data_IF_935234809619
#
_entry.id   IF_935234809619
#
_cell.length_a   1.000
_cell.length_b   1.000
_cell.length_c   1.000
_cell.angle_alpha   90.00
_cell.angle_beta   90.00
_cell.angle_gamma   90.00
#
_symmetry.space_group_name_H-M   'P 1'
#
loop_
_entity.id
_entity.type
_entity.pdbx_description
1 polymer ?
#
# COMPACT_ATOMS: atom_id res chain seq x y z
N UNK A 1 -13.12 4.88 -10.71
CA UNK A 1 -11.48 4.90 -11.41
C UNK A 1 -10.10 3.99 -10.34
N UNK A 2 -10.10 3.20 -10.93
CA UNK A 2 -9.30 1.80 -10.19
C UNK A 2 -8.24 2.29 -9.90
N UNK A 3 -8.40 2.08 -7.92
CA UNK A 3 -7.07 3.66 -7.78
C UNK A 3 -5.45 2.14 -7.50
N UNK A 4 -5.24 1.83 -8.86
CA UNK A 4 -3.83 0.76 -9.13
C UNK A 4 -3.03 0.47 -8.50
N UNK A 5 -4.08 -0.58 -6.91
CA UNK A 5 -3.41 -1.21 -6.11
C UNK A 5 -2.91 -2.77 -6.75
N UNK A 6 -1.40 -2.90 -6.51
CA UNK A 6 -0.71 -4.63 -7.13
C UNK A 6 -1.15 -5.48 -6.26
N UNK A 7 -1.79 -6.26 -6.66
CA UNK A 7 -1.62 -7.73 -5.71
C UNK A 7 -0.61 -8.42 -6.45
N UNK A 8 0.07 -9.18 -5.67
CA UNK A 8 1.28 -9.76 -5.46
C UNK A 8 0.81 -11.54 -4.92
N UNK A 9 0.39 -12.27 -5.26
CA UNK A 9 -0.21 -13.59 -4.57
C UNK A 9 1.04 -14.14 -4.17
N UNK A 10 2.06 -14.44 -4.75
CA UNK A 10 3.42 -15.22 -4.52
C UNK A 10 4.52 -14.63 -5.22
N UNK A 11 5.35 -13.52 -4.28
CA UNK A 11 6.56 -12.73 -4.19
C UNK A 11 7.35 -13.24 -3.13
N UNK A 12 8.41 -13.57 -3.71
CA UNK A 12 9.83 -13.64 -2.64
C UNK A 12 9.75 -12.06 -2.06
N UNK A 13 10.16 -12.02 -0.77
CA UNK A 13 10.62 -10.60 0.16
C UNK A 13 12.05 -10.88 -0.28
N UNK A 14 12.62 -10.19 0.43
CA UNK A 14 13.91 -10.08 0.25
C UNK A 14 15.45 -10.67 0.95
N UNK A 15 14.25 -12.51 2.11
CA UNK A 15 14.62 -12.94 2.56
C UNK A 15 14.64 -14.05 2.07
N UNK A 16 13.78 -14.39 0.67
CA UNK A 16 13.55 -15.22 0.06
C UNK A 16 12.24 -16.49 0.41
N UNK A 17 11.62 -15.66 1.30
CA UNK A 17 9.97 -16.39 1.60
C UNK A 17 8.89 -15.76 0.55
N UNK A 18 8.49 -16.54 0.33
CA UNK A 18 6.72 -16.30 -0.38
C UNK A 18 5.82 -15.44 0.75
N UNK A 19 5.29 -14.05 0.27
CA UNK A 19 4.26 -14.16 0.54
C UNK A 19 3.93 -13.44 -0.04
N UNK A 20 2.40 -13.32 0.44
CA UNK A 20 1.20 -12.02 -0.28
C UNK A 20 1.33 -11.11 -0.17
N UNK A 21 1.19 -9.55 -0.89
CA UNK A 21 1.14 -9.14 -0.71
C UNK A 21 0.39 -7.57 -1.61
N UNK A 22 -0.47 -6.86 -0.97
CA UNK A 22 -0.41 -5.40 -1.67
C UNK A 22 -0.32 -4.25 -1.26
N UNK A 23 0.48 -3.74 -2.81
CA UNK A 23 0.84 -2.06 -2.50
C UNK A 23 0.28 -1.04 -4.11
N UNK A 24 0.78 -0.31 -3.54
CA UNK A 24 0.56 0.90 -4.48
C UNK A 24 2.25 1.93 -3.87
N UNK A 25 2.11 2.39 -5.59
CA UNK A 25 3.94 3.19 -5.79
C UNK A 25 3.24 4.39 -6.63
N UNK A 26 4.48 5.04 -6.26
CA UNK A 26 4.75 6.65 -6.76
C UNK A 26 5.94 6.37 -7.74
N UNK A 27 6.05 6.27 -8.74
CA UNK A 27 7.60 6.04 -8.86
C UNK A 27 7.66 7.78 -9.83
N UNK A 28 8.62 7.50 -10.03
CA UNK A 28 9.66 9.02 -10.30
C UNK A 28 9.33 10.51 -9.71
N UNK A 29 9.25 9.93 -8.44
CA UNK A 29 9.13 11.12 -7.39
C UNK A 29 10.61 11.05 -6.48
N UNK A 30 11.03 12.21 -6.01
CA UNK A 30 11.94 12.17 -4.78
C UNK A 30 11.86 12.74 -3.77
N UNK A 31 11.73 12.34 -2.55
CA UNK A 31 11.39 13.29 -1.39
C UNK A 31 12.54 14.06 -0.83
N UNK A 32 13.91 14.20 -1.44
CA UNK A 32 14.90 15.63 -1.59
C UNK A 32 14.06 16.63 -2.98
N UNK A 33 13.55 16.33 -3.14
CA UNK A 33 12.93 17.12 -4.15
C UNK A 33 11.98 18.24 -3.42
N UNK A 34 11.69 19.06 -3.17
CA UNK A 34 10.95 19.85 -2.38
C UNK A 34 9.38 20.14 -3.15
N UNK A 35 9.81 20.42 -4.67
CA UNK A 35 8.80 20.83 -5.41
C UNK A 35 7.19 19.43 -5.49
N UNK A 36 8.15 18.51 -5.43
CA UNK A 36 7.63 17.15 -4.93
C UNK A 36 6.59 16.70 -4.10
N UNK A 37 6.80 17.57 -2.84
CA UNK A 37 6.01 17.13 -1.80
C UNK A 37 4.38 17.14 -1.94
N UNK A 38 4.05 18.78 -2.79
CA UNK A 38 2.73 18.50 -2.61
C UNK A 38 2.13 16.71 -3.39
N UNK A 39 2.83 16.69 -4.38
CA UNK A 39 2.46 15.24 -4.85
C UNK A 39 2.49 14.14 -4.02
N UNK A 40 3.96 13.98 -3.12
CA UNK A 40 4.18 12.78 -1.90
C UNK A 40 3.14 13.21 -1.29
N UNK A 41 2.55 14.08 -0.51
CA UNK A 41 1.73 14.55 0.60
C UNK A 41 0.28 13.99 -0.11
N UNK A 42 -0.07 14.24 -1.16
CA UNK A 42 -1.37 13.77 -1.43
C UNK A 42 -1.34 12.89 -1.73
N UNK A 43 -0.52 11.74 -2.68
CA UNK A 43 -0.17 10.38 -2.48
C UNK A 43 -0.45 9.46 -0.94
N UNK A 44 0.41 9.99 0.06
CA UNK A 44 0.14 9.39 1.32
C UNK A 44 -0.99 9.80 1.89
N UNK A 45 -1.33 10.36 1.73
CA UNK A 45 -3.49 10.93 2.55
C UNK A 45 -4.22 10.53 1.99
N UNK A 46 -4.54 9.81 0.64
CA UNK A 46 -5.26 9.41 0.29
C UNK A 46 -5.27 7.72 0.15
N UNK A 47 -3.85 7.10 0.42
CA UNK A 47 -3.31 5.38 0.53
C UNK A 47 -3.49 5.32 2.53
N UNK A 48 -3.23 6.05 2.82
CA UNK A 48 -3.44 6.35 4.42
C UNK A 48 -5.02 5.93 4.89
N UNK A 49 -5.85 6.63 4.03
CA UNK A 49 -7.07 6.57 4.36
C UNK A 49 -7.86 4.83 3.81
N UNK A 50 -7.42 4.73 2.73
CA UNK A 50 -7.62 3.58 1.78
C UNK A 50 -7.13 2.52 3.08
N UNK A 51 -5.96 2.46 3.31
CA UNK A 51 -5.31 1.21 4.10
C UNK A 51 -6.20 1.34 5.50
N UNK A 52 -6.58 2.33 6.00
CA UNK A 52 -7.58 2.24 7.77
C UNK A 52 -8.88 1.70 7.02
N UNK A 53 -9.52 2.18 5.76
CA UNK A 53 -10.77 1.67 5.54
C UNK A 53 -10.95 0.11 5.25
N UNK A 54 -9.00 -0.58 4.46
CA UNK A 54 -9.31 -1.31 3.84
C UNK A 54 -8.85 -2.46 5.61
N UNK A 55 -8.45 -1.95 6.33
CA UNK A 55 -8.03 -2.95 7.71
C UNK A 55 -9.29 -3.04 8.29
N UNK A 56 -10.13 -1.97 8.54
CA UNK A 56 -11.47 -2.09 9.20
C UNK A 56 -12.46 -3.17 9.08
N UNK A 57 -12.22 -3.30 7.65
CA UNK A 57 -13.39 -4.73 6.73
C UNK A 57 -12.56 -5.61 6.90
N UNK A 58 -11.27 -5.76 6.94
CA UNK A 58 -10.55 -7.47 6.82
C UNK A 58 -10.13 -7.95 8.17
N UNK A 59 -9.93 -6.93 8.92
CA UNK A 59 -9.69 -7.14 10.16
C UNK A 59 -10.83 -8.25 11.42
N UNK A 60 -11.82 -7.88 10.99
CA UNK A 60 -12.93 -9.08 11.39
C UNK A 60 -12.44 -10.39 10.89
N UNK A 61 -11.98 -10.61 9.58
CA UNK A 61 -12.17 -11.93 8.72
C UNK A 61 -10.85 -12.28 9.58
N UNK A 62 -9.67 -11.46 9.93
CA UNK A 62 -8.25 -12.29 10.52
C UNK A 62 -8.53 -12.43 12.11
N UNK A 63 -9.72 -11.72 12.79
CA UNK A 63 -9.97 -11.74 14.28
C UNK A 63 -10.78 -13.47 14.26
N UNK A 64 -11.38 -13.69 12.97
CA UNK A 64 -12.38 -15.15 12.75
C UNK A 64 -11.55 -16.39 12.41
N UNK A 65 -10.17 -15.98 11.86
CA UNK A 65 -9.08 -16.92 11.80
C UNK A 65 -8.28 -17.29 13.17
N UNK A 66 -8.36 -16.70 14.57
CA UNK A 66 -7.59 -16.95 15.48
C UNK A 66 -7.71 -18.22 16.33
#
# INVERSE_FOLDING_TARGET
>A
VDRGWRWQLHTANEYGKVISRIYTELSRVSVFKKEEWPALISFFKSNIIALDEFWSNVKYSFEMLR
#
